data_IF_808370226947
#
_entry.id   IF_808370226947
#
_cell.length_a   1.000
_cell.length_b   1.000
_cell.length_c   1.000
_cell.angle_alpha   90.00
_cell.angle_beta   90.00
_cell.angle_gamma   90.00
#
_symmetry.space_group_name_H-M   'P 1'
#
loop_
_entity.id
_entity.type
_entity.pdbx_description
1 polymer ?
#
# COMPACT_ATOMS: atom_id res chain seq x y z
N UNK A 1 13.81 19.86 -6.79
CA UNK A 1 12.36 18.51 -6.56
C UNK A 1 12.37 19.29 -7.83
N UNK A 2 11.20 18.82 -8.93
CA UNK A 2 10.57 19.17 -10.18
C UNK A 2 9.34 19.40 -9.57
N UNK A 3 8.46 20.23 -10.44
CA UNK A 3 7.25 20.73 -9.86
C UNK A 3 6.25 19.85 -10.00
N UNK A 4 6.64 18.41 -10.50
CA UNK A 4 6.01 17.06 -10.19
C UNK A 4 5.88 16.66 -8.96
N UNK A 5 7.01 16.44 -8.78
CA UNK A 5 7.90 15.82 -6.97
C UNK A 5 7.01 16.39 -5.66
N UNK A 6 7.17 18.07 -6.09
CA UNK A 6 6.58 18.66 -5.62
C UNK A 6 4.89 18.85 -5.33
N UNK A 7 4.57 18.30 -6.20
CA UNK A 7 2.85 18.32 -5.94
C UNK A 7 2.20 17.03 -5.88
N UNK A 8 2.98 16.16 -5.51
CA UNK A 8 2.61 14.81 -6.17
C UNK A 8 1.67 14.64 -5.09
N UNK A 9 1.23 14.97 -3.79
CA UNK A 9 -0.15 14.40 -3.47
C UNK A 9 -0.82 15.45 -3.77
N UNK A 10 -1.06 16.80 -4.57
CA UNK A 10 -2.26 17.27 -5.40
C UNK A 10 -2.41 16.35 -6.31
N UNK A 11 -1.81 16.04 -7.54
CA UNK A 11 -1.82 15.21 -8.45
C UNK A 11 -2.44 13.81 -8.12
N UNK A 12 -1.78 13.03 -7.02
CA UNK A 12 -2.30 12.01 -6.32
C UNK A 12 -3.77 12.16 -6.29
N UNK A 13 -4.35 13.16 -6.13
CA UNK A 13 -5.83 13.48 -5.27
C UNK A 13 -6.30 13.40 -6.09
N UNK A 14 -5.80 14.27 -7.16
CA UNK A 14 -6.93 14.60 -8.19
C UNK A 14 -6.98 13.19 -9.49
N UNK A 15 -5.79 12.96 -9.32
CA UNK A 15 -5.63 11.09 -9.80
C UNK A 15 -7.13 10.10 -9.07
N UNK A 16 -7.21 10.68 -7.78
CA UNK A 16 -8.08 9.81 -6.81
C UNK A 16 -9.39 10.32 -7.55
N UNK A 17 -9.90 11.87 -7.71
CA UNK A 17 -10.90 12.13 -7.68
C UNK A 17 -11.36 11.95 -9.11
N UNK A 18 -10.64 12.20 -9.85
CA UNK A 18 -11.15 11.76 -11.43
C UNK A 18 -11.15 10.21 -11.79
N UNK A 19 -10.95 9.55 -10.97
CA UNK A 19 -11.01 8.16 -11.00
C UNK A 19 -12.37 7.64 -10.60
N UNK A 20 -12.82 8.40 -9.17
CA UNK A 20 -14.03 8.10 -8.72
C UNK A 20 -15.48 8.71 -9.93
N UNK A 21 -14.79 9.97 -10.33
CA UNK A 21 -16.10 10.23 -11.22
C UNK A 21 -16.18 9.72 -12.86
N UNK A 22 -14.86 9.22 -13.35
CA UNK A 22 -15.46 8.81 -14.11
C UNK A 22 -15.56 7.17 -14.08
N UNK A 23 -15.61 6.94 -12.99
CA UNK A 23 -16.41 5.41 -12.26
C UNK A 23 -17.58 5.72 -12.19
N UNK A 24 -17.93 6.56 -11.79
CA UNK A 24 -19.73 6.46 -11.82
C UNK A 24 -20.33 7.04 -13.06
N UNK A 25 -19.37 7.61 -13.57
CA UNK A 25 -20.38 8.22 -15.25
C UNK A 25 -20.27 7.07 -16.53
N UNK A 26 -19.36 6.86 -16.36
CA UNK A 26 -18.72 5.49 -17.61
C UNK A 26 -18.38 4.01 -16.91
N UNK A 27 -19.39 3.09 -15.79
CA UNK A 27 -19.58 2.38 -15.08
C UNK A 27 -18.94 1.34 -16.22
N UNK A 28 -19.82 0.90 -17.22
CA UNK A 28 -19.61 -0.16 -18.35
C UNK A 28 -18.38 -0.58 -19.22
N UNK A 29 -17.44 0.90 -18.85
CA UNK A 29 -16.04 1.34 -19.46
C UNK A 29 -15.14 1.04 -18.44
N UNK A 30 -15.32 0.96 -17.01
CA UNK A 30 -14.44 0.25 -16.07
C UNK A 30 -14.73 -0.91 -15.76
N UNK A 31 -15.87 -1.24 -15.83
CA UNK A 31 -16.05 -3.21 -15.85
C UNK A 31 -15.84 -3.45 -16.77
N UNK A 32 -15.98 -3.33 -18.09
CA UNK A 32 -14.88 -3.40 -19.49
C UNK A 32 -13.65 -3.75 -19.35
N UNK A 33 -12.71 -3.26 -18.85
CA UNK A 33 -10.96 -3.03 -17.88
C UNK A 33 -11.13 -3.90 -16.94
N UNK A 34 -11.97 -4.19 -15.73
CA UNK A 34 -11.87 -4.91 -14.78
C UNK A 34 -11.93 -6.50 -15.12
N UNK A 35 -12.69 -6.38 -16.67
CA UNK A 35 -12.92 -7.75 -17.14
C UNK A 35 -11.86 -8.12 -18.05
N UNK A 36 -11.15 -7.31 -18.07
CA UNK A 36 -9.70 -8.20 -18.36
C UNK A 36 -8.52 -8.67 -17.18
N UNK A 37 -9.35 -9.36 -16.91
CA UNK A 37 -8.14 -10.48 -16.16
C UNK A 37 -8.04 -11.83 -16.20
N UNK A 38 -6.77 -12.00 -15.64
CA UNK A 38 -6.60 -14.07 -16.18
C UNK A 38 -6.41 -14.33 -14.28
N UNK A 39 -6.79 -15.40 -14.08
CA UNK A 39 -6.96 -15.95 -12.60
C UNK A 39 -7.28 -15.34 -11.60
N UNK A 40 -8.67 -13.82 -11.58
CA UNK A 40 -8.61 -13.45 -10.87
C UNK A 40 -7.56 -12.25 -10.79
N UNK A 41 -6.67 -11.60 -11.67
CA UNK A 41 -5.75 -10.58 -11.45
C UNK A 41 -5.69 -9.89 -12.93
N UNK A 42 -6.40 -8.52 -12.50
CA UNK A 42 -6.37 -7.84 -13.46
C UNK A 42 -4.81 -7.46 -14.37
N UNK A 43 -4.90 -7.87 -15.90
CA UNK A 43 -3.86 -7.75 -16.65
C UNK A 43 -3.47 -6.28 -16.93
N UNK A 44 -4.35 -5.32 -16.86
CA UNK A 44 -3.76 -3.46 -17.47
C UNK A 44 -2.93 -3.44 -15.79
N UNK A 45 -3.71 -3.57 -14.69
CA UNK A 45 -3.23 -3.10 -13.41
C UNK A 45 -1.83 -4.13 -13.38
N UNK A 46 -1.78 -5.77 -13.50
CA UNK A 46 -0.59 -6.10 -13.47
C UNK A 46 0.72 -5.40 -14.53
N UNK A 47 0.39 -5.21 -15.67
CA UNK A 47 1.47 -4.09 -16.49
C UNK A 47 1.77 -3.18 -15.91
N UNK A 48 0.69 -2.42 -15.29
CA UNK A 48 1.18 -0.59 -14.74
C UNK A 48 2.07 -1.08 -13.32
N UNK A 49 1.88 -2.01 -12.45
CA UNK A 49 2.69 -2.43 -11.57
C UNK A 49 4.08 -3.16 -11.91
N UNK A 50 4.32 -3.91 -13.12
CA UNK A 50 5.49 -3.98 -13.50
C UNK A 50 6.30 -2.96 -14.17
N UNK A 51 5.70 -1.84 -15.22
CA UNK A 51 6.40 -0.18 -15.42
C UNK A 51 6.67 -0.55 -14.36
N UNK A 52 6.32 0.39 -13.03
CA UNK A 52 6.94 0.67 -11.50
C UNK A 52 7.72 0.30 -10.72
N UNK A 53 7.87 -1.37 -11.32
CA UNK A 53 8.94 -2.06 -10.54
C UNK A 53 10.19 -2.70 -10.97
N UNK A 54 9.99 -2.49 -11.96
CA UNK A 54 10.87 -2.31 -12.96
C UNK A 54 12.56 -1.66 -12.80
N UNK A 55 12.06 -0.12 -12.97
CA UNK A 55 12.89 0.62 -12.62
C UNK A 55 14.05 0.40 -11.62
N UNK A 56 13.42 0.22 -10.74
CA UNK A 56 13.97 -0.32 -8.84
C UNK A 56 15.11 -1.67 -9.25
N UNK A 57 13.74 -2.78 -9.88
CA UNK A 57 14.84 -3.94 -9.75
C UNK A 57 16.10 -4.28 -10.88
N UNK A 58 16.15 -3.21 -11.42
CA UNK A 58 17.54 -2.63 -12.27
C UNK A 58 18.29 -2.24 -11.61
N UNK A 59 18.09 -1.45 -10.23
CA UNK A 59 19.17 -0.60 -9.51
C UNK A 59 20.10 -1.26 -8.81
N UNK A 60 19.28 -2.76 -8.58
CA UNK A 60 20.07 -3.59 -7.39
C UNK A 60 20.98 -4.24 -7.33
N UNK A 61 22.44 -4.60 -6.78
CA UNK A 61 23.64 -4.66 -6.76
C UNK A 61 23.64 -5.49 -5.54
N UNK A 62 23.13 -7.30 -6.18
CA UNK A 62 22.99 -8.21 -5.40
C UNK A 62 24.49 -8.73 -4.58
N UNK A 63 25.60 -7.94 -5.16
CA UNK A 63 26.59 -8.24 -4.53
C UNK A 63 26.49 -7.60 -3.03
N UNK A 64 26.21 -6.78 -3.09
CA UNK A 64 26.00 -5.51 -2.26
C UNK A 64 25.11 -6.06 -0.91
N UNK A 65 24.08 -6.98 -1.43
CA UNK A 65 23.05 -7.09 -0.90
C UNK A 65 23.82 -8.41 0.61
N UNK A 66 24.64 -9.14 0.61
CA UNK A 66 24.87 -9.90 1.32
C UNK A 66 25.95 -9.07 2.61
N UNK A 67 26.11 -8.11 2.52
CA UNK A 67 27.05 -7.08 4.14
C UNK A 67 25.71 -6.53 4.63
N UNK A 68 24.81 -6.19 3.76
CA UNK A 68 23.66 -5.52 4.47
C UNK A 68 23.11 -6.42 6.02
N UNK A 69 23.52 -7.87 6.00
CA UNK A 69 23.16 -8.73 7.56
C UNK A 69 23.95 -8.03 8.76
N UNK A 70 25.19 -7.45 8.15
CA UNK A 70 25.56 -6.71 9.24
C UNK A 70 24.96 -5.56 9.92
N UNK A 71 23.68 -5.11 9.56
CA UNK A 71 23.36 -3.86 10.25
C UNK A 71 21.30 -4.23 10.65
N UNK A 72 21.65 -5.43 11.40
CA UNK A 72 19.93 -5.44 11.53
C UNK A 72 19.10 -5.28 12.48
N UNK A 73 19.58 -3.96 13.44
CA UNK A 73 18.90 -3.12 13.93
C UNK A 73 17.34 -2.44 13.51
N UNK A 74 18.26 -1.83 12.11
CA UNK A 74 16.46 -1.27 11.13
C UNK A 74 15.86 -2.43 10.85
N UNK A 75 16.05 -3.63 10.39
CA UNK A 75 15.21 -4.72 10.10
C UNK A 75 14.49 -4.77 11.51
N UNK A 76 15.44 -5.28 12.28
CA UNK A 76 14.33 -5.21 13.48
C UNK A 76 13.18 -4.80 13.73
N UNK A 77 13.84 -3.27 14.19
CA UNK A 77 12.73 -2.42 14.27
C UNK A 77 11.62 -2.63 13.01
N UNK A 78 11.85 -2.56 11.87
CA UNK A 78 10.76 -2.84 10.36
C UNK A 78 9.78 -3.82 10.86
N UNK A 79 10.69 -5.17 11.49
CA UNK A 79 9.71 -6.07 11.54
C UNK A 79 8.42 -5.85 13.00
N UNK A 80 9.16 -5.81 13.79
CA UNK A 80 8.25 -4.89 15.33
C UNK A 80 7.43 -4.46 14.92
N UNK A 81 7.73 -3.34 14.06
CA UNK A 81 6.60 -2.09 13.67
C UNK A 81 5.79 -2.25 12.67
N UNK A 82 6.24 -3.95 11.54
CA UNK A 82 5.06 -3.87 10.41
C UNK A 82 4.35 -4.98 11.15
N UNK A 83 4.36 -5.99 11.91
CA UNK A 83 4.10 -7.40 12.40
C UNK A 83 3.36 -7.09 13.55
N UNK A 84 4.38 -5.98 14.53
CA UNK A 84 3.67 -6.31 15.97
C UNK A 84 2.69 -4.67 16.34
N UNK A 85 3.35 -3.79 15.46
CA UNK A 85 2.69 -2.62 15.94
C UNK A 85 1.25 -2.34 15.19
N UNK A 86 1.85 -2.22 13.86
CA UNK A 86 0.65 -1.77 12.90
C UNK A 86 -0.64 -2.86 12.53
N UNK A 87 -0.69 -3.86 12.32
CA UNK A 87 -1.73 -4.08 12.38
C UNK A 87 -3.23 -4.14 13.55
N UNK A 88 -2.27 -4.51 14.81
CA UNK A 88 -2.82 -3.77 15.81
C UNK A 88 -3.50 -2.28 16.16
N UNK A 89 -2.78 -1.46 15.73
CA UNK A 89 -3.10 -0.11 15.77
C UNK A 89 -4.41 0.20 14.69
N UNK A 90 -4.48 -0.51 13.24
CA UNK A 90 -4.85 -0.53 12.21
C UNK A 90 -6.39 -0.82 12.55
N UNK A 91 -6.34 -2.30 13.47
CA UNK A 91 -7.56 -2.56 13.98
C UNK A 91 -7.85 -1.53 15.13
N UNK A 92 -7.19 -1.03 15.70
CA UNK A 92 -7.87 -0.44 17.04
C UNK A 92 -8.33 1.34 16.62
N UNK A 93 -7.77 1.83 14.81
CA UNK A 93 -8.25 2.82 14.66
C UNK A 93 -9.72 2.01 13.43
N UNK A 94 -10.14 0.67 13.11
CA UNK A 94 -11.18 0.55 12.33
C UNK A 94 -12.57 0.47 13.61
N UNK A 95 -11.57 -0.24 15.14
CA UNK A 95 -12.96 -0.11 15.69
C UNK A 95 -13.16 1.21 16.11
N UNK A 96 -12.31 1.97 16.68
CA UNK A 96 -12.21 3.40 16.79
C UNK A 96 -13.16 4.46 15.58
N UNK A 97 -13.21 4.35 14.37
CA UNK A 97 -13.70 5.05 13.49
C UNK A 97 -15.29 4.18 13.20
N UNK A 98 -15.65 2.88 13.31
CA UNK A 98 -16.02 2.20 12.37
C UNK A 98 -17.32 1.86 13.62
N UNK A 99 -16.85 1.57 14.79
CA UNK A 99 -17.86 1.64 15.76
C UNK A 99 -18.19 2.95 16.86
N UNK A 100 -17.35 3.23 17.45
CA UNK A 100 -16.75 4.23 18.43
C UNK A 100 -17.54 5.58 17.86
N UNK A 101 -16.80 6.17 16.87
CA UNK A 101 -17.12 7.79 16.11
C UNK A 101 -18.07 7.65 15.75
N UNK A 102 -18.50 6.58 14.90
CA UNK A 102 -19.64 6.74 14.05
C UNK A 102 -21.21 6.06 15.07
N UNK A 103 -21.02 5.30 15.61
CA UNK A 103 -22.14 5.41 17.31
C UNK A 103 -22.41 7.32 17.83
N UNK A 104 -21.25 7.31 17.82
CA UNK A 104 -21.25 8.70 19.42
C UNK A 104 -21.45 9.90 17.84
N UNK A 105 -21.23 10.06 16.52
CA UNK A 105 -22.16 11.06 15.50
C UNK A 105 -23.56 10.62 15.49
N UNK A 106 -24.14 9.50 15.63
CA UNK A 106 -25.39 9.26 14.98
C UNK A 106 -25.56 8.48 13.57
N UNK A 107 -24.18 8.29 13.04
CA UNK A 107 -24.23 7.80 11.84
C UNK A 107 -24.27 6.19 11.44
N UNK A 108 -25.09 5.69 12.29
CA UNK A 108 -25.82 4.12 12.72
C UNK A 108 -26.51 4.12 11.24
N UNK A 109 -27.43 5.09 11.22
CA UNK A 109 -28.07 4.90 9.71
C UNK A 109 -27.52 4.90 8.28
N UNK A 110 -26.67 5.23 8.66
CA UNK A 110 -25.68 5.07 6.81
C UNK A 110 -24.81 3.80 6.81
N UNK A 111 -24.45 3.31 7.61
CA UNK A 111 -23.24 1.75 7.63
C UNK A 111 -24.62 0.76 8.43
N UNK A 112 -24.54 -0.50 7.64
CA UNK A 112 -25.04 -1.43 8.46
C UNK A 112 -23.94 -2.49 8.93
N UNK A 113 -24.20 -2.82 10.21
CA UNK A 113 -23.34 -3.30 11.04
C UNK A 113 -22.29 -4.78 9.80
N UNK A 114 -22.56 -5.07 9.21
CA UNK A 114 -22.18 -6.39 8.55
C UNK A 114 -20.85 -5.55 7.80
N UNK A 115 -20.91 -4.25 7.25
CA UNK A 115 -20.43 -3.54 6.66
C UNK A 115 -19.54 -2.55 7.64
N UNK A 116 -19.68 -2.16 8.90
CA UNK A 116 -18.84 -2.18 10.20
C UNK A 116 -17.13 -3.34 9.84
N UNK A 117 -18.17 -4.16 10.13
CA UNK A 117 -16.98 -5.37 10.17
C UNK A 117 -16.25 -5.82 8.55
N UNK A 118 -16.62 -5.34 7.69
CA UNK A 118 -16.26 -5.71 6.65
C UNK A 118 -14.87 -4.77 6.14
N UNK A 119 -15.39 -3.31 6.94
CA UNK A 119 -14.22 -2.38 6.58
C UNK A 119 -13.12 -2.58 7.53
N UNK A 120 -13.27 -2.72 8.82
CA UNK A 120 -11.92 -3.09 10.11
C UNK A 120 -11.14 -4.22 9.39
N UNK A 121 -12.14 -5.56 8.62
CA UNK A 121 -11.28 -6.67 8.35
C UNK A 121 -10.17 -5.98 6.92
N UNK A 122 -10.77 -5.27 6.33
CA UNK A 122 -10.37 -4.47 5.19
C UNK A 122 -8.98 -3.56 6.06
N UNK A 123 -9.16 -2.98 6.51
CA UNK A 123 -8.38 -1.48 7.24
C UNK A 123 -6.91 -2.65 7.77
N UNK A 124 -7.50 -3.79 8.79
CA UNK A 124 -5.72 -4.90 9.18
C UNK A 124 -5.77 -5.57 7.90
N UNK A 125 -6.04 -5.95 6.87
CA UNK A 125 -5.61 -6.57 5.78
C UNK A 125 -4.65 -5.39 5.25
N UNK A 126 -5.39 -3.95 5.06
CA UNK A 126 -4.32 -2.79 4.43
C UNK A 126 -3.05 -2.39 5.36
N UNK A 127 -3.43 -2.53 6.54
CA UNK A 127 -2.27 -2.91 7.65
C UNK A 127 -1.03 -4.10 7.38
N UNK A 128 -1.27 -5.19 7.21
CA UNK A 128 -0.98 -6.03 7.05
C UNK A 128 0.13 -5.99 5.87
N UNK A 129 -0.66 -5.74 4.54
CA UNK A 129 -0.13 -5.52 3.30
C UNK A 129 1.30 -5.06 3.41
N UNK A 130 2.21 -5.47 2.97
CA UNK A 130 3.56 -4.52 2.55
C UNK A 130 3.51 -3.83 1.05
N UNK A 131 4.09 -2.51 1.52
CA UNK A 131 3.90 -1.66 0.42
C UNK A 131 5.50 -1.64 -0.52
N UNK A 132 6.04 -2.44 -1.24
CA UNK A 132 7.37 -2.64 -1.78
C UNK A 132 7.36 -1.49 -2.73
N UNK A 133 6.58 -1.24 -3.59
CA UNK A 133 6.90 0.41 -4.49
C UNK A 133 7.09 1.22 -3.81
N UNK A 134 6.54 1.64 -3.03
CA UNK A 134 6.74 3.04 -2.36
C UNK A 134 7.51 2.97 -1.41
N UNK A 135 7.98 2.01 -0.80
CA UNK A 135 9.30 2.29 0.22
C UNK A 135 10.58 2.30 -1.06
N UNK A 136 10.87 1.63 -1.67
CA UNK A 136 11.30 2.20 -2.94
C UNK A 136 11.70 3.79 -3.02
N UNK A 137 10.32 4.30 -3.45
CA UNK A 137 10.31 5.87 -3.92
C UNK A 137 11.05 6.33 -3.03
N UNK A 138 10.44 6.13 -1.38
CA UNK A 138 10.85 7.07 -0.29
C UNK A 138 12.11 7.23 -0.02
N UNK A 139 12.63 5.83 -0.28
CA UNK A 139 14.36 5.67 0.00
C UNK A 139 15.07 6.42 -0.93
N UNK A 140 14.83 6.28 -2.04
CA UNK A 140 15.40 6.75 -3.27
C UNK A 140 14.96 8.82 -2.61
N UNK A 141 13.94 8.84 -2.60
CA UNK A 141 13.70 10.56 -2.14
C UNK A 141 14.46 10.84 -0.94
N UNK A 142 14.48 10.01 -0.03
CA UNK A 142 15.44 10.35 1.46
C UNK A 142 17.08 10.05 1.24
N UNK A 143 17.38 9.63 0.05
CA UNK A 143 18.72 9.18 -0.84
C UNK A 143 19.17 7.79 0.20
N UNK A 144 17.82 7.19 0.63
CA UNK A 144 18.42 6.22 1.33
C UNK A 144 19.25 4.84 0.59
N UNK A 145 19.99 3.70 1.41
CA UNK A 145 20.36 2.73 0.77
C UNK A 145 19.46 1.65 -0.25
N UNK A 146 19.46 1.36 -1.57
CA UNK A 146 18.36 0.73 -2.27
C UNK A 146 19.00 -0.70 -1.87
N UNK A 147 20.46 -1.29 -1.79
CA UNK A 147 20.01 -2.75 -1.50
C UNK A 147 19.88 -2.64 0.27
N UNK A 148 19.85 -2.04 0.59
CA UNK A 148 19.05 -2.17 2.20
C UNK A 148 17.48 -2.43 2.45
N UNK A 149 17.29 -1.52 1.34
CA UNK A 149 15.97 -1.46 1.19
C UNK A 149 15.27 -2.44 0.39
N UNK A 150 15.74 -3.15 -0.36
CA UNK A 150 15.56 -4.61 -0.79
C UNK A 150 15.22 -5.60 -0.08
N UNK A 151 16.55 -5.48 1.02
CA UNK A 151 16.47 -6.56 1.84
C UNK A 151 15.55 -6.44 2.87
N UNK A 152 15.45 -4.82 2.94
CA UNK A 152 14.11 -5.15 4.10
C UNK A 152 12.34 -5.51 3.70
N UNK A 153 12.50 -4.98 2.60
CA UNK A 153 10.99 -5.24 1.90
C UNK A 153 11.32 -6.93 1.44
N UNK A 154 12.25 -7.50 0.53
CA UNK A 154 12.08 -8.88 0.46
C UNK A 154 12.08 -9.79 2.20
N UNK A 155 12.68 -9.56 3.14
CA UNK A 155 12.20 -10.03 4.42
C UNK A 155 10.84 -9.56 4.76
N UNK A 156 10.23 -8.72 4.23
CA UNK A 156 9.14 -8.48 5.32
C UNK A 156 7.93 -8.91 3.77
N UNK A 157 8.15 -9.42 2.73
CA UNK A 157 7.41 -10.04 2.21
C UNK A 157 7.29 -11.45 2.39
N UNK A 158 8.71 -11.62 2.73
CA UNK A 158 8.72 -13.53 3.07
C UNK A 158 8.15 -13.88 4.10
N UNK A 159 8.40 -12.74 5.29
CA UNK A 159 7.03 -13.07 6.73
C UNK A 159 5.62 -13.22 6.50
N UNK A 160 4.87 -12.90 5.17
CA UNK A 160 3.99 -12.54 4.74
C UNK A 160 3.40 -13.82 4.31
N UNK A 161 4.21 -14.33 3.51
CA UNK A 161 3.84 -15.86 2.81
C UNK A 161 4.05 -16.82 3.93
#
# INVERSE_FOLDING_TARGET
MGIFEKYLTFWVGLSIAGGVILGNWFPEFFETIAAIEFANVNLIVAIFIWIMIYPMMVQIDFTSVKEIGNKPKGLILTIIVNWLIKPFTMAALGILFFEVIYEILGFDRLIDDTKSTEYIAGMILLGVAPCTAMVFVWSQLTKGDPNYTLVQVSINDLIMI
#
